data_IF_493536343876
#
_entry.id   IF_493536343876
#
_cell.length_a   1.000
_cell.length_b   1.000
_cell.length_c   1.000
_cell.angle_alpha   90.00
_cell.angle_beta   90.00
_cell.angle_gamma   90.00
#
_symmetry.space_group_name_H-M   'P 1'
#
loop_
_entity.id
_entity.type
_entity.pdbx_description
1 polymer ?
#
# COMPACT_ATOMS: atom_id res chain seq x y z
N UNK A 1 -9.27 8.65 -12.29
CA UNK A 1 -8.81 6.88 -12.69
C UNK A 1 -7.70 6.41 -11.20
N UNK A 2 -7.99 5.74 -10.54
CA UNK A 2 -7.83 5.32 -9.28
C UNK A 2 -7.72 3.68 -9.63
N UNK A 3 -6.23 3.14 -8.44
CA UNK A 3 -6.62 1.39 -8.32
C UNK A 3 -8.45 0.99 -8.07
N UNK A 4 -8.96 1.07 -7.60
CA UNK A 4 -10.20 1.20 -7.64
C UNK A 4 -11.03 0.78 -9.15
N UNK A 5 -10.62 1.76 -9.72
CA UNK A 5 -11.52 1.81 -10.90
C UNK A 5 -10.86 0.55 -11.75
N UNK A 6 -12.15 0.22 -12.54
CA UNK A 6 -12.09 -0.83 -13.64
C UNK A 6 -11.14 -0.85 -14.86
N UNK A 7 -11.26 -0.09 -15.08
CA UNK A 7 -10.09 0.73 -16.64
C UNK A 7 -9.18 0.68 -15.89
N UNK A 8 -8.29 0.72 -14.67
CA UNK A 8 -7.28 0.63 -14.20
C UNK A 8 -6.93 -0.82 -13.72
N UNK A 9 -7.48 -2.09 -13.91
CA UNK A 9 -7.34 -3.21 -13.90
C UNK A 9 -6.48 -3.88 -14.86
N UNK A 10 -6.27 -3.66 -15.69
CA UNK A 10 -4.98 -4.27 -16.89
C UNK A 10 -3.83 -4.05 -16.52
N UNK A 11 -3.48 -2.60 -15.59
CA UNK A 11 -2.37 -2.58 -15.79
C UNK A 11 -1.94 -1.41 -14.37
N UNK A 12 -2.62 -1.59 -13.21
CA UNK A 12 -2.46 -1.02 -12.23
C UNK A 12 -1.66 -2.25 -11.89
N UNK A 13 -1.60 -3.46 -11.51
CA UNK A 13 -1.11 -4.87 -10.91
C UNK A 13 0.22 -5.41 -11.64
N UNK A 14 0.68 -4.81 -13.04
CA UNK A 14 1.33 -5.92 -13.97
C UNK A 14 2.79 -5.81 -13.25
N UNK A 15 3.28 -4.81 -12.64
CA UNK A 15 4.65 -4.86 -11.87
C UNK A 15 4.95 -5.10 -11.05
N UNK A 16 3.43 -5.84 -10.02
CA UNK A 16 4.17 -6.34 -8.98
C UNK A 16 4.00 -7.74 -9.07
N UNK A 17 4.65 -8.97 -8.62
CA UNK A 17 5.16 -10.28 -8.88
C UNK A 17 3.82 -11.31 -7.87
N UNK A 18 3.71 -12.00 -8.27
CA UNK A 18 2.52 -12.81 -8.14
C UNK A 18 2.98 -13.34 -6.75
N UNK A 19 2.58 -14.03 -5.64
CA UNK A 19 2.55 -14.23 -4.80
C UNK A 19 3.61 -13.27 -3.72
N UNK A 20 3.86 -12.03 -4.12
CA UNK A 20 4.79 -11.41 -2.97
C UNK A 20 3.82 -10.14 -1.97
N UNK A 21 5.02 -10.09 -0.90
CA UNK A 21 4.24 -9.69 0.40
C UNK A 21 3.74 -7.87 -0.08
N UNK A 22 2.58 -7.78 -0.32
CA UNK A 22 1.98 -5.94 -0.56
C UNK A 22 2.20 -5.35 0.15
N UNK A 23 2.10 -4.06 0.09
CA UNK A 23 1.71 -3.22 1.33
C UNK A 23 0.88 -2.26 0.93
N UNK A 24 -0.33 -1.56 1.42
CA UNK A 24 -1.54 -0.84 1.09
C UNK A 24 -2.04 -0.13 2.07
N UNK A 25 -3.08 0.97 1.87
CA UNK A 25 -3.22 2.24 3.46
C UNK A 25 -4.41 2.37 3.42
N UNK A 26 -5.02 2.26 4.08
CA UNK A 26 -6.65 2.36 4.21
C UNK A 26 -6.63 3.70 5.07
N UNK A 27 -5.68 4.49 5.57
CA UNK A 27 -5.91 5.83 5.75
C UNK A 27 -6.08 7.11 5.01
N UNK A 28 -7.61 7.49 5.25
CA UNK A 28 -7.97 8.81 4.18
C UNK A 28 -8.89 8.25 3.47
N UNK A 29 -8.71 6.68 3.65
CA UNK A 29 -10.14 6.00 2.20
C UNK A 29 -11.23 5.52 2.48
N UNK A 30 -12.06 6.00 4.30
CA UNK A 30 -13.64 6.00 4.96
C UNK A 30 -14.49 6.78 3.97
N UNK A 31 -14.68 7.38 2.92
CA UNK A 31 -15.11 7.95 2.03
C UNK A 31 -14.66 7.01 0.35
N UNK A 32 -14.65 6.60 0.58
CA UNK A 32 -14.03 5.76 -0.68
C UNK A 32 -13.98 4.18 -0.74
N UNK A 33 -14.76 3.76 0.68
CA UNK A 33 -14.13 2.38 0.57
C UNK A 33 -15.17 1.66 -0.22
N UNK A 34 -15.92 1.56 -1.48
CA UNK A 34 -16.39 0.66 -2.34
C UNK A 34 -15.18 0.44 -3.37
N UNK A 35 -14.83 1.80 -4.03
CA UNK A 35 -13.79 1.66 -5.01
C UNK A 35 -11.99 0.75 -3.51
N UNK A 36 -12.00 1.37 -2.78
CA UNK A 36 -10.60 0.92 -2.17
C UNK A 36 -11.43 -0.48 -1.95
N UNK A 37 -12.03 -1.04 -2.00
CA UNK A 37 -12.46 -2.43 -1.75
C UNK A 37 -12.48 -3.29 -3.53
N UNK A 38 -13.17 -2.49 -4.16
CA UNK A 38 -13.01 -3.18 -5.80
C UNK A 38 -11.20 -3.02 -6.02
N UNK A 39 -10.30 -2.22 -5.98
CA UNK A 39 -9.19 -2.29 -6.19
C UNK A 39 -8.22 -3.59 -5.64
N UNK A 40 -8.72 -3.43 -4.09
CA UNK A 40 -8.28 -4.44 -3.32
C UNK A 40 -8.76 -6.05 -3.37
N UNK A 41 -10.06 -6.32 -3.84
CA UNK A 41 -10.17 -7.46 -4.57
C UNK A 41 -9.69 -8.06 -6.14
N UNK A 42 -9.51 -7.24 -6.75
CA UNK A 42 -8.60 -7.38 -8.59
C UNK A 42 -7.28 -7.78 -7.36
N UNK A 43 -6.48 -6.30 -6.77
CA UNK A 43 -5.28 -6.75 -6.15
C UNK A 43 -4.92 -8.51 -5.96
N UNK A 44 -6.15 -8.94 -4.67
CA UNK A 44 -5.73 -10.09 -4.54
C UNK A 44 -6.27 -10.97 -5.60
N UNK A 45 -6.71 -10.99 -6.75
CA UNK A 45 -6.77 -12.07 -7.46
C UNK A 45 -5.85 -12.46 -8.49
N UNK A 46 -5.46 -10.82 -8.81
CA UNK A 46 -3.99 -11.10 -9.64
C UNK A 46 -2.89 -11.17 -9.31
N UNK A 47 -2.45 -10.60 -8.15
CA UNK A 47 -0.65 -10.60 -7.34
C UNK A 47 -1.23 -12.22 -6.22
N UNK A 48 -1.96 -12.51 -6.29
CA UNK A 48 -2.20 -13.84 -5.22
C UNK A 48 -1.35 -13.22 -3.98
N UNK A 49 -1.35 -12.69 -3.13
CA UNK A 49 -0.21 -12.23 -1.93
C UNK A 49 -0.33 -12.62 -1.17
N UNK A 50 1.03 -13.39 -0.64
CA UNK A 50 1.21 -14.48 0.57
C UNK A 50 0.61 -13.20 1.46
N UNK A 51 1.12 -12.20 1.96
CA UNK A 51 0.16 -11.64 3.08
C UNK A 51 0.24 -9.90 2.59
N UNK A 52 -1.15 -8.97 2.99
CA UNK A 52 -0.90 -7.81 2.70
C UNK A 52 -0.66 -6.82 3.63
N UNK A 53 -0.05 -6.11 3.85
CA UNK A 53 0.58 -5.21 5.21
C UNK A 53 -0.59 -4.30 4.92
N UNK A 54 -1.39 -4.05 6.07
CA UNK A 54 -2.17 -2.75 6.15
C UNK A 54 -2.35 -1.56 6.99
N UNK A 55 -1.35 -0.73 6.59
CA UNK A 55 -1.19 0.55 7.31
C UNK A 55 -1.96 1.55 7.50
N UNK A 56 -2.88 1.52 8.52
CA UNK A 56 -4.03 2.29 9.06
C UNK A 56 -5.82 0.93 9.74
N UNK A 57 -6.44 0.93 10.01
CA UNK A 57 -7.63 0.06 10.22
C UNK A 57 -7.96 -0.46 9.02
N UNK A 58 -7.95 -1.92 8.44
CA UNK A 58 -8.38 -2.45 7.73
C UNK A 58 -10.00 -2.91 7.65
N UNK A 59 -10.46 -3.08 6.61
CA UNK A 59 -11.99 -2.95 6.49
C UNK A 59 -12.36 -4.67 6.82
N UNK A 60 -13.58 -4.96 7.01
CA UNK A 60 -14.29 -6.02 7.74
C UNK A 60 -14.19 -6.89 6.15
N UNK A 61 -13.93 -6.44 5.21
CA UNK A 61 -14.21 -7.10 3.94
C UNK A 61 -12.61 -7.86 3.00
N UNK A 62 -11.76 -6.74 4.12
CA UNK A 62 -10.30 -7.72 3.46
C UNK A 62 -9.86 -8.76 4.81
N UNK A 63 -8.93 -9.75 3.91
CA UNK A 63 -8.81 -11.25 4.02
C UNK A 63 -8.17 -11.42 5.31
N UNK A 64 -8.17 -12.38 5.74
CA UNK A 64 -7.47 -12.94 6.95
C UNK A 64 -5.82 -12.68 7.22
N UNK A 65 -5.12 -12.88 5.82
CA UNK A 65 -3.93 -12.53 5.37
C UNK A 65 -3.68 -11.03 5.51
N UNK A 66 -4.31 -10.04 5.99
CA UNK A 66 -4.14 -8.90 6.11
C UNK A 66 -3.44 -8.82 7.51
N UNK A 67 -2.15 -8.12 7.72
CA UNK A 67 -1.73 -7.81 8.84
C UNK A 67 -1.52 -6.26 9.21
N UNK A 68 -2.56 -5.75 10.07
CA UNK A 68 -2.55 -4.55 10.69
C UNK A 68 -1.43 -4.13 11.26
N UNK A 69 -1.37 -2.96 10.26
CA UNK A 69 0.09 -1.87 10.83
C UNK A 69 -0.45 -0.91 11.90
N UNK A 70 -0.71 -0.60 12.55
CA UNK A 70 -0.95 0.54 13.64
C UNK A 70 0.24 1.90 13.52
N UNK A 71 -0.49 2.90 12.78
CA UNK A 71 0.38 3.73 12.10
C UNK A 71 0.53 4.84 13.26
N UNK A 72 -0.20 4.99 14.55
CA UNK A 72 0.06 5.86 15.59
C UNK A 72 1.44 5.54 16.20
N UNK A 73 1.53 3.89 16.30
CA UNK A 73 3.46 3.69 17.09
C UNK A 73 4.24 4.37 16.37
N UNK A 74 3.87 4.70 15.15
CA UNK A 74 5.30 5.67 14.85
C UNK A 74 5.68 7.13 14.85
N UNK A 75 6.46 7.06 15.62
CA UNK A 75 6.81 8.40 16.42
C UNK A 75 6.90 9.72 14.86
N UNK A 76 6.07 10.98 14.63
CA UNK A 76 6.32 11.58 13.47
C UNK A 76 8.14 12.28 13.74
N UNK A 77 8.39 11.70 12.44
CA UNK A 77 9.88 12.62 12.61
C UNK A 77 9.93 14.06 12.92
N UNK A 78 10.09 15.12 13.24
CA UNK A 78 10.60 16.28 13.41
C UNK A 78 11.39 16.01 11.95
N UNK A 79 10.83 17.76 11.10
CA UNK A 79 11.26 18.08 9.79
C UNK A 79 13.21 17.78 9.81
N UNK A 80 13.60 17.27 10.07
CA UNK A 80 15.49 16.66 9.97
C UNK A 80 15.69 17.25 8.50
N UNK A 81 16.16 18.27 8.13
CA UNK A 81 16.76 18.82 6.43
C UNK A 81 17.43 17.77 6.23
N UNK A 82 16.97 17.21 5.02
CA UNK A 82 18.20 16.64 3.92
C UNK A 82 19.74 17.09 4.67
N UNK A 83 20.42 17.00 5.28
CA UNK A 83 22.19 16.70 5.23
C UNK A 83 22.51 16.60 3.61
N UNK A 84 22.31 16.93 2.78
CA UNK A 84 23.12 16.62 1.60
C UNK A 84 24.75 17.05 2.16
N UNK A 85 25.31 15.93 2.43
CA UNK A 85 27.10 15.90 2.71
C UNK A 85 26.97 14.59 1.66
N UNK A 86 27.04 14.63 0.45
CA UNK A 86 27.75 13.36 -0.73
C UNK A 86 29.66 13.51 0.17
N UNK A 87 29.97 12.67 0.08
CA UNK A 87 31.16 12.80 -0.07
C UNK A 87 31.88 12.97 -1.34
N UNK A 88 32.56 14.02 -1.18
CA UNK A 88 33.69 14.24 -2.77
C UNK A 88 34.77 13.42 -2.40
N UNK A 89 34.17 12.16 -3.83
CA UNK A 89 34.92 11.26 -4.32
C UNK A 89 36.53 12.02 -5.08
N UNK A 90 37.09 12.15 -3.91
CA UNK A 90 38.72 12.39 -4.45
C UNK A 90 39.01 11.58 -5.48
N UNK A 91 38.98 12.08 -7.07
CA UNK A 91 39.90 11.73 -7.68
C UNK A 91 41.71 12.14 -7.44
#
# INVERSE_FOLDING_TARGET
MTWGDEDSFEFCFQGVDKGSIVAISTIGCKEYTSAFLSGYQEMMKQIEPQYVLCFGMPFNEMESNTIYIDCEKFPKKEKNKWVEEAPELGF
#
